data_IF_572577109518
#
_entry.id   IF_572577109518
#
_cell.length_a   1.000
_cell.length_b   1.000
_cell.length_c   1.000
_cell.angle_alpha   90.00
_cell.angle_beta   90.00
_cell.angle_gamma   90.00
#
_symmetry.space_group_name_H-M   'P 1'
#
loop_
_entity.id
_entity.type
_entity.pdbx_description
1 polymer ?
#
# COMPACT_ATOMS: atom_id res chain seq x y z
N UNK A 1 9.50 13.70 -10.66
CA UNK A 1 8.06 12.72 -10.42
C UNK A 1 8.34 12.20 -8.96
N UNK A 2 7.29 11.61 -8.32
CA UNK A 2 7.98 10.91 -6.86
C UNK A 2 8.30 9.51 -7.63
N UNK A 3 9.14 8.86 -7.20
CA UNK A 3 9.75 7.64 -7.81
C UNK A 3 9.52 6.45 -6.73
N UNK A 4 8.18 5.67 -7.44
CA UNK A 4 7.18 4.50 -6.40
C UNK A 4 8.16 3.04 -7.05
N UNK A 5 9.20 3.06 -7.93
CA UNK A 5 10.24 1.80 -8.13
C UNK A 5 10.14 0.53 -6.79
N UNK A 6 10.44 1.26 -5.81
CA UNK A 6 10.78 0.38 -4.41
C UNK A 6 9.22 -0.49 -3.67
N UNK A 7 8.07 0.42 -4.67
CA UNK A 7 6.75 -0.55 -4.49
C UNK A 7 6.71 -2.14 -5.23
N UNK A 8 7.61 -2.25 -5.76
CA UNK A 8 7.83 -3.54 -6.66
C UNK A 8 8.54 -4.47 -5.54
N UNK A 9 9.19 -4.40 -4.70
CA UNK A 9 10.29 -4.55 -3.62
C UNK A 9 9.07 -5.40 -2.27
N UNK A 10 7.55 -4.88 -2.51
CA UNK A 10 6.44 -4.78 -1.70
C UNK A 10 5.46 -5.60 -2.17
N UNK A 11 5.99 -6.01 -3.37
CA UNK A 11 4.60 -7.15 -3.39
C UNK A 11 4.85 -8.52 -2.42
N UNK A 12 3.78 -8.84 -2.42
CA UNK A 12 3.29 -9.80 -1.36
C UNK A 12 3.37 -9.43 -0.21
N UNK A 13 3.53 -7.69 0.36
CA UNK A 13 3.55 -7.55 1.64
C UNK A 13 2.54 -6.78 1.97
N UNK A 14 2.13 -6.86 3.41
CA UNK A 14 0.72 -6.24 3.65
C UNK A 14 1.02 -4.67 3.69
N UNK A 15 0.55 -3.51 3.05
CA UNK A 15 0.99 -2.35 3.12
C UNK A 15 -0.62 -1.41 3.37
N UNK A 16 0.27 -0.26 3.93
CA UNK A 16 -0.99 0.97 4.11
C UNK A 16 -0.65 2.10 3.15
N UNK A 17 -1.68 2.50 2.99
CA UNK A 17 -1.97 3.35 1.74
C UNK A 17 -2.33 4.74 2.51
N UNK A 18 -1.87 5.72 2.62
CA UNK A 18 -2.38 6.94 2.94
C UNK A 18 -2.51 7.88 2.44
N UNK A 19 -3.69 8.85 2.59
CA UNK A 19 -4.30 9.70 1.78
C UNK A 19 -4.22 11.00 2.43
N UNK A 20 -4.12 12.47 1.89
CA UNK A 20 -3.86 13.50 2.17
C UNK A 20 -5.44 13.58 2.85
N UNK A 21 -6.17 13.28 2.83
CA UNK A 21 -7.94 13.00 3.65
C UNK A 21 -7.73 12.76 4.27
N UNK A 22 -6.81 11.49 5.51
CA UNK A 22 -6.39 10.69 5.77
C UNK A 22 -6.91 9.59 5.90
N UNK A 23 -7.69 9.38 4.81
CA UNK A 23 -8.25 8.23 4.61
C UNK A 23 -7.42 7.35 4.26
N UNK A 24 -7.40 5.79 4.42
CA UNK A 24 -6.37 4.17 4.04
C UNK A 24 -7.25 3.47 3.56
N UNK A 25 -6.20 2.73 2.39
CA UNK A 25 -6.10 1.46 2.04
C UNK A 25 -5.02 0.36 2.23
N UNK A 26 -5.38 -0.18 3.29
CA UNK A 26 -4.99 -1.29 3.70
C UNK A 26 -5.21 -3.18 2.91
N UNK A 27 -4.32 -3.50 2.46
CA UNK A 27 -4.55 -5.03 1.59
C UNK A 27 -2.94 -5.20 1.30
N UNK A 28 -3.21 -6.71 0.43
CA UNK A 28 -1.78 -6.96 -0.01
C UNK A 28 -1.45 -6.48 -1.06
N UNK A 29 -0.07 -5.59 -1.61
CA UNK A 29 0.19 -5.57 -2.63
C UNK A 29 0.52 -7.01 -3.55
N UNK A 30 -0.54 -6.77 -4.96
CA UNK A 30 -0.19 -8.39 -5.30
C UNK A 30 0.35 -8.00 -6.58
N UNK A 31 0.79 -6.84 -7.63
CA UNK A 31 1.60 -6.52 -8.32
C UNK A 31 1.30 -4.84 -8.71
N UNK A 32 2.21 -4.26 -9.59
CA UNK A 32 2.51 -2.95 -9.41
C UNK A 32 2.40 -3.12 -11.79
N UNK A 33 2.33 -1.80 -12.29
CA UNK A 33 2.30 -1.88 -13.46
C UNK A 33 2.77 -0.90 -13.87
N UNK A 34 3.73 0.23 -14.58
CA UNK A 34 4.80 -1.84 -15.62
C UNK A 34 5.54 -2.60 -14.36
N UNK A 35 5.65 -3.71 -14.72
CA UNK A 35 6.48 -4.89 -14.29
C UNK A 35 7.65 -4.85 -13.57
N UNK A 36 8.47 -3.13 -14.28
CA UNK A 36 9.13 -2.65 -13.42
C UNK A 36 10.07 -1.04 -14.11
N UNK A 37 10.53 -0.64 -12.94
CA UNK A 37 10.71 1.25 -13.49
C UNK A 37 9.75 2.37 -12.35
N UNK A 38 9.52 3.06 -12.62
CA UNK A 38 8.40 4.09 -12.32
C UNK A 38 7.32 2.83 -12.53
N UNK A 39 6.78 3.20 -11.38
CA UNK A 39 5.27 2.57 -10.77
C UNK A 39 3.87 3.63 -11.05
N UNK A 40 3.03 2.92 -11.95
CA UNK A 40 1.67 3.91 -12.13
C UNK A 40 0.46 3.77 -11.41
N UNK A 41 0.70 2.35 -11.76
CA UNK A 41 -0.79 1.66 -10.91
C UNK A 41 -0.34 0.48 -10.33
N UNK A 42 -0.94 -0.19 -8.90
CA UNK A 42 -1.05 -0.69 -8.00
C UNK A 42 -2.08 -1.97 -7.68
N UNK A 43 -2.26 -3.15 -8.07
CA UNK A 43 -3.34 -3.93 -7.54
C UNK A 43 -3.31 -4.54 -5.98
N UNK A 44 -4.44 -4.14 -5.43
CA UNK A 44 -4.13 -4.48 -3.93
C UNK A 44 -5.45 -5.51 -3.72
N UNK A 45 -5.08 -6.69 -3.44
CA UNK A 45 -5.90 -7.73 -3.11
C UNK A 45 -5.84 -7.67 -1.28
N UNK A 46 -7.69 -8.09 -1.31
CA UNK A 46 -8.21 -8.14 0.27
C UNK A 46 -8.14 -7.09 0.87
N UNK A 47 -8.67 -5.85 0.13
CA UNK A 47 -8.36 -4.20 0.27
C UNK A 47 -9.33 -3.73 1.09
N UNK A 48 -9.40 -2.59 2.01
CA UNK A 48 -10.14 -2.10 3.27
C UNK A 48 -9.87 -0.84 2.73
N UNK A 49 -11.10 -0.40 2.70
CA UNK A 49 -10.97 1.13 2.64
C UNK A 49 -11.50 1.81 3.95
N UNK A 50 -11.09 2.53 4.12
CA UNK A 50 -11.04 3.34 5.47
C UNK A 50 -10.84 4.28 5.69
N UNK A 51 -11.84 5.28 6.24
CA UNK A 51 -12.44 6.48 6.69
C UNK A 51 -11.50 7.13 7.03
N UNK A 52 -11.12 8.59 7.24
CA UNK A 52 -10.89 9.47 8.26
C UNK A 52 -10.97 9.03 10.06
N UNK A 53 -12.23 8.79 9.79
CA UNK A 53 -12.45 8.54 10.99
C UNK A 53 -11.60 7.08 11.98
N UNK A 54 -11.18 5.88 10.77
CA UNK A 54 -10.97 4.71 11.04
C UNK A 54 -11.77 4.03 11.00
N UNK A 55 -13.32 3.76 9.91
CA UNK A 55 -14.36 3.30 9.80
C UNK A 55 -13.92 2.55 8.54
N UNK A 56 -13.85 1.10 8.51
CA UNK A 56 -13.93 0.55 7.24
C UNK A 56 -15.40 1.24 6.48
N UNK A 57 -15.20 1.26 5.31
CA UNK A 57 -16.52 1.68 4.38
C UNK A 57 -16.53 1.31 3.33
N UNK A 58 -15.87 -0.12 3.61
CA UNK A 58 -15.72 -1.30 1.91
C UNK A 58 -14.62 -2.18 2.06
N UNK A 59 -15.24 -3.68 1.75
CA UNK A 59 -13.99 -4.32 1.57
C UNK A 59 -14.47 -4.52 -0.48
N UNK A 60 -13.47 -5.03 -0.62
CA UNK A 60 -12.83 -5.47 -1.73
C UNK A 60 -11.74 -6.27 -2.40
N UNK A 61 -12.18 -7.48 -2.86
CA UNK A 61 -10.94 -8.48 -2.65
C UNK A 61 -10.05 -8.51 -3.92
N UNK A 62 -10.27 -7.14 -5.13
CA UNK A 62 -9.30 -7.02 -5.64
C UNK A 62 -9.37 -5.24 -6.07
N UNK A 63 -8.42 -4.72 -5.62
CA UNK A 63 -8.48 -3.26 -5.90
C UNK A 63 -7.16 -2.57 -6.66
N UNK A 64 -7.72 -1.76 -8.09
CA UNK A 64 -6.57 -0.94 -8.98
C UNK A 64 -6.15 0.15 -8.30
N UNK A 65 -5.31 0.83 -7.82
CA UNK A 65 -4.87 2.17 -7.59
C UNK A 65 -3.78 2.73 -8.14
N UNK A 66 -3.84 4.25 -8.22
CA UNK A 66 -2.69 4.71 -8.89
C UNK A 66 -2.20 5.29 -7.54
N UNK A 67 -0.47 5.47 -6.91
CA UNK A 67 0.42 5.62 -6.06
C UNK A 67 0.88 7.08 -5.79
N UNK A 68 0.21 7.80 -7.38
CA UNK A 68 0.61 9.17 -6.89
C UNK A 68 -0.24 9.92 -6.47
N UNK A 69 -0.79 9.68 -5.51
CA UNK A 69 -1.65 10.70 -4.48
C UNK A 69 -0.97 10.17 -3.18
N UNK A 70 0.02 9.40 -3.19
CA UNK A 70 0.02 8.82 -1.26
C UNK A 70 1.23 9.97 -0.98
N UNK A 71 0.58 10.48 0.09
CA UNK A 71 1.29 10.94 1.39
C UNK A 71 2.17 10.16 1.96
N UNK A 72 1.90 8.77 1.94
CA UNK A 72 3.05 7.51 2.94
C UNK A 72 2.90 6.47 2.86
N UNK A 73 3.14 5.68 2.58
CA UNK A 73 3.91 4.09 2.80
C UNK A 73 4.02 3.58 4.08
N UNK A 74 3.37 2.89 5.02
CA UNK A 74 3.64 2.20 5.65
C UNK A 74 3.48 0.44 5.27
N UNK A 75 4.73 0.10 6.08
CA UNK A 75 4.61 -1.82 6.08
C UNK A 75 4.42 -2.05 7.65
N UNK A 76 3.50 -2.64 7.65
CA UNK A 76 3.06 -3.23 9.28
C UNK A 76 4.24 -4.41 9.16
N UNK A 77 4.80 -4.62 8.71
CA UNK A 77 5.80 -5.81 8.79
C UNK A 77 7.13 -5.09 9.11
N UNK A 78 7.53 -5.18 10.67
CA UNK A 78 9.04 -5.23 10.71
C UNK A 78 9.79 -6.30 10.74
N UNK A 79 11.07 -6.39 10.21
CA UNK A 79 12.01 -7.77 10.75
C UNK A 79 11.81 -7.73 12.29
N UNK A 80 11.06 -9.40 12.40
CA UNK A 80 11.28 -9.66 13.67
C UNK A 80 12.41 -10.29 14.22
N UNK A 81 13.65 -9.58 14.62
CA UNK A 81 14.99 -10.05 15.03
C UNK A 81 15.90 -9.08 14.84
N UNK A 82 16.11 -8.55 16.41
CA UNK A 82 17.62 -8.72 17.08
C UNK A 82 17.22 -8.70 18.41
N UNK A 83 16.94 -8.74 19.21
CA UNK A 83 17.42 -8.95 20.63
C UNK A 83 18.76 -8.48 20.87
N UNK A 84 19.29 -7.40 20.63
CA UNK A 84 20.81 -7.59 20.74
C UNK A 84 20.58 -6.83 22.45
N UNK A 85 21.44 -7.63 23.51
CA UNK A 85 21.98 -7.58 24.77
C UNK A 85 22.84 -6.34 24.90
#
# INVERSE_FOLDING_TARGET
MPDYSKLHDLVSHRVNFEFDTGARIVGYLSSCQPSSGPVEFCVVQKAELIDSAGRVVRKADELTLCPNVLVGVQTDEGPRGRDLR
#
